data_IF_256079172001
#
_entry.id   IF_256079172001
#
_cell.length_a   1.000
_cell.length_b   1.000
_cell.length_c   1.000
_cell.angle_alpha   90.00
_cell.angle_beta   90.00
_cell.angle_gamma   90.00
#
_symmetry.space_group_name_H-M   'P 1'
#
loop_
_entity.id
_entity.type
_entity.pdbx_description
1 polymer ?
#
# COMPACT_ATOMS: atom_id res chain seq x y z
N UNK A 1 4.22 18.07 -0.64
CA UNK A 1 5.27 16.77 -1.90
C UNK A 1 4.63 15.96 -1.77
N UNK A 2 3.82 15.22 -2.80
CA UNK A 2 3.06 13.82 -3.42
C UNK A 2 4.38 12.92 -2.89
N UNK A 3 4.03 11.97 -2.30
CA UNK A 3 5.22 10.63 -1.73
C UNK A 3 5.39 9.61 -2.92
N UNK A 4 4.25 9.36 -3.74
CA UNK A 4 3.75 8.45 -4.31
C UNK A 4 3.29 8.69 -5.88
N UNK A 5 3.88 7.95 -6.73
CA UNK A 5 2.95 8.67 -8.30
C UNK A 5 1.66 7.87 -8.44
N UNK A 6 0.99 9.41 -8.93
CA UNK A 6 -0.90 8.72 -9.20
C UNK A 6 -0.73 7.64 -10.26
N UNK A 7 -1.24 6.61 -10.32
CA UNK A 7 -0.87 5.70 -11.24
C UNK A 7 -2.71 5.05 -11.17
N UNK A 8 -3.56 4.95 -12.87
CA UNK A 8 -4.83 4.18 -12.69
C UNK A 8 -4.20 2.53 -13.29
N UNK A 9 -5.12 1.85 -12.73
CA UNK A 9 -4.89 0.52 -13.18
C UNK A 9 -5.32 0.03 -14.90
N UNK A 10 -4.38 -0.16 -15.07
CA UNK A 10 -4.54 -0.63 -16.74
C UNK A 10 -5.98 -1.52 -17.31
N UNK A 11 -6.67 -2.77 -16.09
CA UNK A 11 -7.09 -3.49 -16.67
C UNK A 11 -7.94 -3.84 -14.96
N UNK A 12 -8.84 -4.36 -14.54
CA UNK A 12 -10.06 -4.93 -13.60
C UNK A 12 -8.64 -6.10 -12.98
N UNK A 13 -8.82 -6.26 -11.40
CA UNK A 13 -7.91 -6.85 -10.81
C UNK A 13 -6.61 -6.62 -11.03
N UNK A 14 -6.45 -5.66 -11.52
CA UNK A 14 -4.89 -5.38 -11.50
C UNK A 14 -4.68 -3.96 -9.89
N UNK A 15 -5.63 -3.83 -9.53
CA UNK A 15 -5.48 -2.47 -8.38
C UNK A 15 -4.05 -2.66 -7.40
N UNK A 16 -3.99 -4.31 -6.66
CA UNK A 16 -2.33 -4.12 -5.98
C UNK A 16 -1.41 -4.09 -6.86
N UNK A 17 -1.39 -4.45 -7.99
CA UNK A 17 -0.40 -4.61 -9.21
C UNK A 17 0.42 -3.04 -9.17
N UNK A 18 -0.90 -2.24 -9.49
CA UNK A 18 -0.86 -0.72 -9.45
C UNK A 18 -0.88 0.09 -8.01
N UNK A 19 -1.01 -0.66 -7.08
CA UNK A 19 -0.52 0.45 -5.53
C UNK A 19 1.22 -0.25 -5.75
N UNK A 20 1.59 -1.74 -5.76
CA UNK A 20 2.78 -2.13 -6.02
C UNK A 20 4.11 -0.96 -6.50
N UNK A 21 3.36 -0.56 -8.18
CA UNK A 21 4.35 0.17 -8.90
C UNK A 21 4.09 1.70 -8.50
N UNK A 22 2.97 2.37 -7.91
CA UNK A 22 3.35 3.51 -7.17
C UNK A 22 4.34 3.73 -6.07
N UNK A 23 4.17 2.80 -5.28
CA UNK A 23 5.03 2.56 -4.33
C UNK A 23 6.58 2.23 -4.41
N UNK A 24 6.81 1.74 -5.11
CA UNK A 24 7.96 1.63 -5.85
C UNK A 24 8.64 1.93 -6.88
N UNK A 25 7.55 3.47 -7.51
CA UNK A 25 8.00 4.12 -8.91
C UNK A 25 8.64 2.89 -9.68
N UNK A 26 7.74 1.80 -9.73
CA UNK A 26 7.68 1.15 -11.07
C UNK A 26 6.65 1.03 -12.18
N UNK A 27 6.99 0.83 -13.15
CA UNK A 27 5.69 0.28 -14.02
C UNK A 27 4.57 -0.57 -13.84
N UNK A 28 3.43 -0.98 -13.96
CA UNK A 28 2.83 -1.69 -13.35
C UNK A 28 3.21 -2.88 -14.44
N UNK A 29 3.17 -2.98 -15.78
CA UNK A 29 3.59 -4.14 -16.62
C UNK A 29 5.19 -4.48 -16.29
N UNK A 30 5.82 -3.92 -15.74
CA UNK A 30 7.11 -4.51 -13.98
C UNK A 30 6.62 -5.71 -13.62
N UNK A 31 5.88 -4.92 -12.97
CA UNK A 31 5.07 -5.72 -11.32
C UNK A 31 4.68 -6.67 -12.00
N UNK A 32 3.74 -6.57 -13.01
CA UNK A 32 3.34 -8.07 -13.57
C UNK A 32 3.47 -8.87 -14.04
N UNK A 33 5.48 -8.76 -14.72
CA UNK A 33 5.88 -9.65 -15.35
C UNK A 33 6.52 -10.17 -14.20
N UNK A 34 7.25 -9.51 -13.30
CA UNK A 34 7.94 -10.18 -12.24
C UNK A 34 6.54 -11.42 -11.57
N UNK A 35 5.96 -10.80 -10.74
CA UNK A 35 4.48 -11.85 -10.35
C UNK A 35 4.11 -13.00 -11.78
N UNK A 36 3.97 -12.54 -12.50
CA UNK A 36 3.77 -14.14 -13.60
C UNK A 36 5.05 -15.02 -13.47
N UNK A 37 6.08 -14.52 -13.71
CA UNK A 37 7.32 -15.19 -13.69
C UNK A 37 7.19 -16.10 -12.14
N UNK A 38 6.37 -15.55 -11.34
CA UNK A 38 6.43 -16.88 -9.99
C UNK A 38 5.24 -17.55 -9.91
N UNK A 39 4.51 -17.36 -11.14
CA UNK A 39 3.31 -18.05 -11.84
C UNK A 39 2.09 -17.37 -10.30
N UNK A 40 2.48 -16.60 -9.93
CA UNK A 40 1.00 -15.38 -9.18
C UNK A 40 0.62 -14.65 -10.15
N UNK A 41 -0.25 -14.25 -10.74
CA UNK A 41 -1.05 -13.65 -11.95
C UNK A 41 -1.69 -12.70 -10.80
N UNK A 42 -2.45 -12.93 -9.67
CA UNK A 42 -2.83 -11.97 -8.49
C UNK A 42 -2.82 -12.39 -6.93
N UNK A 43 -1.55 -11.37 -6.59
CA UNK A 43 -0.57 -11.89 -5.75
C UNK A 43 -2.02 -11.09 -4.22
N UNK A 44 -1.52 -11.83 -2.81
CA UNK A 44 -1.98 -11.51 -1.97
C UNK A 44 -1.18 -10.33 -1.42
N UNK A 45 -1.45 -9.71 -0.36
CA UNK A 45 -0.24 -8.45 0.06
C UNK A 45 1.02 -8.99 0.88
N UNK A 46 0.76 -10.06 1.81
CA UNK A 46 2.03 -11.32 1.94
C UNK A 46 2.71 -11.40 0.87
N UNK A 47 2.03 -12.46 -0.52
CA UNK A 47 2.66 -12.48 -1.04
C UNK A 47 3.85 -11.81 -1.76
N UNK A 48 3.35 -10.10 -1.87
CA UNK A 48 4.16 -9.09 -2.27
C UNK A 48 5.31 -8.70 -0.98
N UNK A 49 5.50 -8.80 -0.29
CA UNK A 49 6.36 -8.34 0.83
C UNK A 49 7.90 -8.75 0.36
N UNK A 50 8.08 -9.92 -0.25
CA UNK A 50 9.95 -10.01 -0.78
C UNK A 50 9.63 -8.92 -1.99
N UNK A 51 8.87 -9.24 -2.98
CA UNK A 51 9.27 -7.95 -4.36
C UNK A 51 9.23 -6.67 -3.40
N UNK A 52 8.48 -6.15 -1.89
CA UNK A 52 8.52 -4.72 -1.72
C UNK A 52 10.17 -4.63 -1.01
N UNK A 53 10.18 -5.66 -0.18
CA UNK A 53 11.91 -5.27 0.39
C UNK A 53 13.20 -5.70 -0.55
N UNK A 54 12.68 -6.00 -1.66
CA UNK A 54 13.95 -6.09 -2.99
C UNK A 54 14.12 -4.66 -3.02
N UNK A 55 13.10 -3.93 -3.24
CA UNK A 55 13.08 -2.56 -3.74
C UNK A 55 12.96 -1.56 -2.86
N UNK A 56 13.69 -1.60 -1.32
CA UNK A 56 13.87 -1.40 -0.35
C UNK A 56 12.67 -0.47 0.34
N UNK A 57 11.12 -1.15 0.50
CA UNK A 57 9.96 -0.87 0.82
C UNK A 57 10.13 -2.16 1.82
N UNK A 58 9.51 -1.77 3.25
CA UNK A 58 9.40 -2.32 4.13
C UNK A 58 7.55 -2.24 4.33
N UNK A 59 6.46 -3.26 4.47
CA UNK A 59 5.51 -2.89 5.07
C UNK A 59 5.24 -4.29 7.03
N UNK A 60 5.56 -2.89 7.88
CA UNK A 60 5.66 -3.47 9.05
C UNK A 60 4.90 -2.17 10.08
N UNK A 61 4.47 -3.14 11.43
CA UNK A 61 4.15 -2.21 12.25
C UNK A 61 4.70 -2.97 13.37
N UNK A 62 5.44 -2.15 14.15
CA UNK A 62 6.39 -2.39 15.51
C UNK A 62 5.12 -1.59 16.67
N UNK A 63 4.68 -2.92 17.51
CA UNK A 63 4.31 -2.39 18.64
C UNK A 63 4.93 -2.71 20.06
N UNK A 64 5.39 -2.43 21.12
CA UNK A 64 6.31 -2.52 22.23
C UNK A 64 4.95 -2.69 23.23
N UNK A 65 4.68 -4.11 23.64
CA UNK A 65 3.62 -4.68 24.49
C UNK A 65 4.28 -4.90 25.79
N UNK A 66 5.64 -3.95 26.47
CA UNK A 66 6.04 -3.89 27.74
C UNK A 66 4.85 -4.51 28.57
N UNK A 67 5.31 -5.62 29.29
CA UNK A 67 5.11 -6.54 30.13
C UNK A 67 3.54 -7.34 30.41
N UNK A 68 2.60 -7.15 28.72
CA UNK A 68 1.30 -8.01 28.56
C UNK A 68 1.61 -8.98 27.99
N UNK A 69 1.12 -10.06 28.53
CA UNK A 69 0.73 -11.50 27.95
C UNK A 69 -0.63 -11.26 27.28
N UNK A 70 -0.54 -11.28 25.90
CA UNK A 70 -1.48 -11.40 25.16
C UNK A 70 -1.76 -13.07 25.05
N UNK A 71 -3.07 -13.34 25.77
CA UNK A 71 -3.57 -14.92 25.71
C UNK A 71 -4.31 -14.95 23.28
N UNK A 72 -4.04 -16.20 23.08
CA UNK A 72 -4.36 -16.27 21.68
C UNK A 72 -6.10 -15.87 21.49
N UNK A 73 -6.58 -15.63 22.55
CA UNK A 73 -8.12 -14.82 22.11
C UNK A 73 -8.17 -13.59 22.44
N UNK A 74 -6.95 -12.51 22.79
CA UNK A 74 -7.34 -11.51 23.13
C UNK A 74 -7.02 -10.32 21.40
N UNK A 75 -8.13 -9.51 21.47
CA UNK A 75 -7.81 -8.50 20.61
C UNK A 75 -7.38 -7.41 21.16
N UNK A 76 -6.04 -7.22 20.61
CA UNK A 76 -5.31 -5.73 20.87
C UNK A 76 -5.79 -5.11 20.17
N UNK A 77 -6.44 -3.26 19.96
CA UNK A 77 -7.21 -2.41 19.57
C UNK A 77 -6.05 -1.42 19.99
N UNK A 78 -5.22 -0.86 18.58
CA UNK A 78 -4.63 -0.15 18.36
C UNK A 78 -5.77 1.18 18.07
N UNK A 79 -5.07 2.62 19.05
CA UNK A 79 -5.83 3.70 18.09
C UNK A 79 -4.66 4.44 17.38
N UNK A 80 -4.24 4.68 15.83
CA UNK A 80 -3.18 5.16 15.46
C UNK A 80 -3.26 6.41 15.20
N UNK A 81 -2.70 7.48 14.93
CA UNK A 81 -2.86 8.80 14.61
C UNK A 81 -2.07 7.91 12.85
N UNK A 82 -2.90 8.00 11.86
CA UNK A 82 -2.37 7.86 10.56
C UNK A 82 -2.50 8.71 9.76
N UNK A 83 -2.61 10.41 10.43
CA UNK A 83 -1.67 11.36 9.58
C UNK A 83 -0.12 11.04 9.45
N UNK A 84 -0.19 11.91 7.93
CA UNK A 84 1.29 11.79 7.45
C UNK A 84 1.70 9.82 7.96
N UNK A 85 1.32 9.18 7.78
CA UNK A 85 1.77 7.52 7.69
C UNK A 85 1.18 7.01 6.54
N UNK A 86 2.02 7.17 5.35
CA UNK A 86 1.59 6.51 4.30
C UNK A 86 1.24 4.58 4.62
N UNK A 87 0.42 3.95 3.75
CA UNK A 87 -0.09 3.15 4.01
C UNK A 87 -0.65 2.15 2.78
N UNK A 88 -0.46 0.86 2.84
CA UNK A 88 -1.01 -0.04 1.87
C UNK A 88 -2.43 -0.32 2.72
N UNK A 89 -3.02 -0.32 1.70
CA UNK A 89 -4.82 -0.55 2.37
C UNK A 89 -5.23 -1.91 1.29
N UNK A 90 -6.21 -2.49 2.22
CA UNK A 90 -7.04 -3.86 1.37
C UNK A 90 -8.42 -2.96 1.75
N UNK A 91 -9.35 -2.89 1.15
CA UNK A 91 -10.59 -1.94 1.59
C UNK A 91 -12.00 -3.24 0.33
N UNK A 92 -12.88 -2.75 1.15
CA UNK A 92 -14.16 -3.09 0.64
C UNK A 92 -14.78 -2.45 -0.50
N UNK A 93 -14.95 -2.50 -1.66
CA UNK A 93 -16.13 -2.05 -2.50
C UNK A 93 -17.33 -2.63 -2.66
N UNK A 94 -18.63 -2.17 -1.96
CA UNK A 94 -20.04 -2.82 -2.29
C UNK A 94 -19.79 -3.90 -0.98
N UNK A 95 -19.13 -4.02 -0.19
CA UNK A 95 -19.46 -5.00 0.88
C UNK A 95 -18.90 -6.39 0.72
N UNK A 96 -18.50 -6.63 -0.75
CA UNK A 96 -18.11 -7.93 -1.23
C UNK A 96 -16.93 -8.07 -2.09
N UNK A 97 -16.38 -7.25 -2.57
CA UNK A 97 -14.81 -7.33 -3.54
C UNK A 97 -13.87 -6.44 -3.02
N UNK A 98 -12.99 -6.72 -2.72
CA UNK A 98 -11.67 -6.60 -2.09
C UNK A 98 -10.86 -5.57 -3.07
N UNK A 99 -10.43 -4.21 -3.03
CA UNK A 99 -9.89 -3.34 -3.43
C UNK A 99 -8.26 -3.14 -2.71
N UNK A 100 -7.28 -2.72 -3.31
CA UNK A 100 -6.39 -2.38 -2.63
C UNK A 100 -6.06 -0.52 -3.25
N UNK A 101 -5.66 0.48 -2.09
CA UNK A 101 -5.58 1.28 -2.57
C UNK A 101 -4.16 2.11 -1.60
N UNK A 102 -4.17 2.95 -1.84
CA UNK A 102 -2.63 3.97 -1.03
C UNK A 102 -3.32 4.56 0.06
N UNK A 103 -3.10 4.81 1.38
CA UNK A 103 -3.01 6.16 1.75
C UNK A 103 -1.67 6.99 1.96
N UNK A 104 -1.70 7.99 1.17
CA UNK A 104 -0.32 8.59 1.19
C UNK A 104 0.06 9.29 2.56
N UNK A 105 -1.03 9.21 3.81
CA UNK A 105 -0.55 10.16 4.51
C UNK A 105 -1.69 11.45 4.55
N UNK A 106 -2.56 11.94 3.77
CA UNK A 106 -3.14 12.59 3.77
C UNK A 106 -4.59 12.28 2.84
N UNK A 107 -4.21 11.83 1.91
CA UNK A 107 -5.45 11.39 1.19
C UNK A 107 -5.37 9.80 0.46
N UNK A 108 -6.38 9.48 -0.18
CA UNK A 108 -6.31 8.39 -1.06
C UNK A 108 -6.29 7.97 -2.41
N UNK A 109 -5.15 7.57 -2.72
CA UNK A 109 -4.80 7.26 -3.75
C UNK A 109 -5.53 5.87 -4.57
N UNK A 110 -6.22 5.97 -5.08
CA UNK A 110 -7.39 4.95 -5.52
C UNK A 110 -6.66 4.53 -7.25
N UNK A 111 -6.12 3.46 -7.34
CA UNK A 111 -6.27 3.18 -8.88
C UNK A 111 -7.52 2.87 -10.18
N UNK A 112 -8.81 2.78 -9.25
CA UNK A 112 -9.76 2.96 -9.90
C UNK A 112 -10.44 3.84 -10.09
N UNK A 113 -9.97 5.18 -9.32
CA UNK A 113 -10.81 6.22 -8.91
C UNK A 113 -10.48 7.56 -9.96
N UNK A 114 -11.01 8.31 -9.86
CA UNK A 114 -10.71 10.01 -10.76
C UNK A 114 -10.03 10.40 -10.04
N UNK A 115 -8.74 10.78 -10.38
CA UNK A 115 -7.64 11.25 -9.84
C UNK A 115 -7.51 12.95 -9.58
N UNK A 116 -8.83 13.17 -10.48
CA UNK A 116 -9.51 14.71 -9.94
C UNK A 116 -10.57 14.98 -9.03
N UNK A 117 -10.79 13.95 -8.90
CA UNK A 117 -12.00 13.88 -7.90
C UNK A 117 -11.62 12.57 -6.77
N UNK A 118 -10.78 12.88 -5.82
CA UNK A 118 -9.96 11.56 -4.83
C UNK A 118 -11.03 11.28 -4.00
N UNK A 119 -11.57 9.87 -3.78
CA UNK A 119 -12.83 9.42 -2.43
C UNK A 119 -11.79 10.23 -1.12
N UNK A 120 -12.80 10.09 -0.59
CA UNK A 120 -12.23 10.28 1.16
C UNK A 120 -11.76 9.23 1.83
N UNK A 121 -11.13 8.41 2.89
CA UNK A 121 -10.57 7.83 3.56
C UNK A 121 -11.73 7.02 4.08
N UNK A 122 -12.71 7.86 4.33
CA UNK A 122 -14.19 7.59 5.14
C UNK A 122 -15.05 6.87 4.56
N UNK A 123 -15.22 7.10 3.07
CA UNK A 123 -15.90 6.19 1.82
C UNK A 123 -15.56 4.81 1.35
N UNK A 124 -14.32 4.13 2.45
CA UNK A 124 -14.12 2.76 2.25
C UNK A 124 -14.20 2.05 3.69
N UNK A 125 -14.61 0.73 3.53
CA UNK A 125 -14.21 0.33 4.77
C UNK A 125 -12.82 -0.50 4.67
N UNK A 126 -11.78 0.01 5.67
CA UNK A 126 -10.63 -1.11 5.36
C UNK A 126 -10.50 -2.33 6.13
N UNK A 127 -10.21 -2.99 5.80
CA UNK A 127 -10.21 -4.70 6.32
C UNK A 127 -8.44 -4.88 6.38
N UNK A 128 -7.53 -4.00 5.43
CA UNK A 128 -6.06 -4.51 6.03
C UNK A 128 -5.59 -2.69 5.94
N UNK A 129 -4.25 -2.65 7.04
CA UNK A 129 -3.78 -1.73 6.96
C UNK A 129 -2.47 -1.87 7.28
N UNK A 130 -1.53 -1.83 5.51
CA UNK A 130 -0.12 -1.49 6.03
C UNK A 130 0.91 -0.98 6.24
N UNK A 131 1.24 -0.63 6.80
CA UNK A 131 2.28 0.86 6.99
C UNK A 131 3.45 0.64 5.83
N UNK A 132 3.72 1.50 5.45
CA UNK A 132 4.79 1.66 4.42
C UNK A 132 5.70 2.51 4.84
N UNK A 133 7.10 1.63 5.09
CA UNK A 133 8.32 2.35 5.46
C UNK A 133 8.98 2.40 4.61
N UNK A 134 9.72 3.87 3.84
CA UNK A 134 10.76 3.34 3.01
C UNK A 134 11.72 3.95 3.31
N UNK A 135 13.12 2.84 3.12
CA UNK A 135 14.11 3.21 3.23
C UNK A 135 15.07 4.46 2.72
N UNK A 136 15.78 5.07 3.37
CA UNK A 136 16.68 6.08 3.17
C UNK A 136 17.00 6.40 1.94
N UNK A 137 17.61 5.31 0.88
CA UNK A 137 18.05 5.59 0.04
C UNK A 137 17.01 5.94 -1.28
N UNK A 138 15.79 5.03 -0.88
CA UNK A 138 13.98 5.08 -1.80
C UNK A 138 13.38 6.56 -1.49
N UNK A 139 13.69 6.82 -0.03
CA UNK A 139 13.05 8.15 0.01
C UNK A 139 13.77 9.12 -0.73
N UNK A 140 15.06 9.11 -0.34
CA UNK A 140 15.87 10.12 -1.27
C UNK A 140 15.67 10.19 -2.89
N UNK A 141 15.55 9.41 -3.61
CA UNK A 141 15.29 9.01 -5.15
C UNK A 141 14.04 9.63 -5.40
N UNK A 142 12.72 9.11 -4.52
CA UNK A 142 11.34 9.56 -4.94
C UNK A 142 11.05 11.36 -4.39
N UNK A 143 12.55 11.59 -3.42
CA UNK A 143 12.39 13.39 -3.70
C UNK A 143 13.27 13.93 -4.79
N UNK A 144 14.03 13.32 -4.47
CA UNK A 144 15.55 13.82 -5.24
C UNK A 144 15.56 14.13 -6.70
N UNK A 145 14.92 12.99 -7.12
CA UNK A 145 14.47 12.18 -8.39
C UNK A 145 13.79 13.56 -9.49
N UNK A 146 12.83 14.23 -8.38
CA UNK A 146 11.85 15.40 -9.05
C UNK A 146 12.32 17.19 -9.07
N UNK A 147 14.04 17.03 -8.80
CA UNK A 147 14.47 18.78 -9.13
C UNK A 147 14.99 18.89 -10.41
N UNK A 148 14.75 17.89 -11.32
CA UNK A 148 15.50 17.96 -12.55
C UNK A 148 14.21 18.15 -13.67
#
# INVERSE_FOLDING_TARGET
MKLFRELIQPTCNTCLLTCLAMITGRSVRYVRKVFKGKGIPTPTVAQTIPFLVEHGVYLALWIDMGGEKLRVKDKLILTLNIKNRPALLVVYINDTVTHAVIWDGKRVLDPDGDLKKPKRLSSYKVIEYWPIILSDKIYNKLIKGRKK
#
